data_IF_266694478881
#
_entry.id   IF_266694478881
#
_cell.length_a   1.000
_cell.length_b   1.000
_cell.length_c   1.000
_cell.angle_alpha   90.00
_cell.angle_beta   90.00
_cell.angle_gamma   90.00
#
_symmetry.space_group_name_H-M   'P 1'
#
loop_
_entity.id
_entity.type
_entity.pdbx_description
1 polymer ?
#
# COMPACT_ATOMS: atom_id res chain seq x y z
N UNK A 1 -0.76 -13.87 6.49
CA UNK A 1 -0.54 -14.54 5.71
C UNK A 1 -1.22 -13.62 4.82
N UNK A 2 -2.53 -13.29 5.37
CA UNK A 2 -3.63 -13.03 4.70
C UNK A 2 -3.49 -11.51 3.43
N UNK A 3 -2.18 -11.07 3.37
CA UNK A 3 -1.49 -10.11 2.94
C UNK A 3 -0.40 -10.73 1.79
N UNK A 4 -0.48 -11.97 1.91
CA UNK A 4 0.38 -12.36 0.70
C UNK A 4 -0.64 -12.56 -0.49
N UNK A 5 -1.77 -13.13 -0.17
CA UNK A 5 -2.82 -14.13 -1.45
C UNK A 5 -2.82 -12.84 -2.41
N UNK A 6 -3.65 -11.77 -2.29
CA UNK A 6 -3.18 -10.53 -3.45
C UNK A 6 -2.12 -10.97 -4.55
N UNK A 7 -0.72 -11.32 -3.63
CA UNK A 7 0.72 -11.07 -4.16
C UNK A 7 0.70 -12.16 -5.34
N UNK A 8 0.23 -13.62 -5.25
CA UNK A 8 -0.18 -14.87 -5.71
C UNK A 8 -1.21 -14.92 -6.84
N UNK A 9 -2.21 -14.48 -6.79
CA UNK A 9 -3.54 -14.15 -7.68
C UNK A 9 -3.43 -13.53 -9.23
N UNK A 10 -2.04 -12.01 -8.83
CA UNK A 10 -2.46 -11.44 -9.92
C UNK A 10 -1.02 -12.28 -11.29
N UNK A 11 -0.10 -12.36 -10.36
CA UNK A 11 0.96 -13.88 -11.59
C UNK A 11 0.02 -14.89 -11.91
N UNK A 12 -0.81 -15.16 -11.38
CA UNK A 12 -1.39 -16.75 -11.39
C UNK A 12 -2.57 -16.13 -12.37
N UNK A 13 -3.25 -15.65 -12.39
CA UNK A 13 -4.05 -14.59 -13.55
C UNK A 13 -3.63 -14.87 -15.20
N UNK A 14 -2.08 -14.08 -15.11
CA UNK A 14 -1.62 -13.78 -16.20
C UNK A 14 -1.18 -15.25 -16.46
N UNK A 15 -0.87 -16.34 -15.67
CA UNK A 15 -0.32 -17.32 -16.34
C UNK A 15 -1.27 -18.74 -16.74
N UNK A 16 -2.78 -18.06 -16.43
CA UNK A 16 -3.69 -19.04 -16.65
C UNK A 16 -4.75 -18.39 -17.90
N UNK A 17 -4.79 -17.21 -18.05
CA UNK A 17 -5.11 -16.41 -19.22
C UNK A 17 -4.41 -17.17 -20.62
N UNK A 18 -5.39 -16.60 -21.59
CA UNK A 18 -4.68 -17.15 -23.15
C UNK A 18 -4.54 -16.05 -23.57
N UNK A 19 -3.03 -16.00 -24.13
CA UNK A 19 -2.07 -15.07 -24.89
C UNK A 19 -2.72 -13.65 -24.62
N UNK A 20 -3.83 -13.55 -25.57
CA UNK A 20 -4.74 -12.83 -25.95
C UNK A 20 -5.23 -11.89 -24.82
N UNK A 21 -5.45 -12.22 -24.04
CA UNK A 21 -6.67 -12.29 -22.61
C UNK A 21 -5.49 -11.54 -21.56
N UNK A 22 -4.50 -11.93 -21.05
CA UNK A 22 -3.87 -11.77 -20.05
C UNK A 22 -3.75 -10.53 -19.63
N UNK A 23 -3.76 -9.08 -20.31
CA UNK A 23 -4.11 -7.93 -19.93
C UNK A 23 -5.79 -7.57 -18.92
N UNK A 24 -6.27 -8.58 -20.08
CA UNK A 24 -7.59 -7.96 -19.60
C UNK A 24 -7.72 -9.31 -18.17
N UNK A 25 -7.67 -10.58 -18.28
CA UNK A 25 -7.22 -11.24 -16.57
C UNK A 25 -6.94 -10.12 -15.41
N UNK A 26 -5.77 -10.16 -15.69
CA UNK A 26 -4.62 -9.17 -14.72
C UNK A 26 -5.57 -7.69 -14.39
N UNK A 27 -6.23 -7.11 -15.49
CA UNK A 27 -6.80 -6.14 -14.78
C UNK A 27 -8.54 -6.36 -14.28
N UNK A 28 -9.08 -7.65 -14.62
CA UNK A 28 -10.31 -8.08 -13.90
C UNK A 28 -9.41 -8.53 -12.52
N UNK A 29 -8.88 -8.70 -12.12
CA UNK A 29 -7.78 -9.05 -10.75
C UNK A 29 -7.27 -8.13 -9.72
N UNK A 30 -7.08 -7.19 -10.70
CA UNK A 30 -6.52 -5.77 -10.01
C UNK A 30 -7.86 -4.74 -9.58
N UNK A 31 -8.89 -4.78 -10.17
CA UNK A 31 -9.99 -4.25 -10.45
C UNK A 31 -10.76 -4.84 -9.01
N UNK A 32 -10.57 -5.97 -8.36
CA UNK A 32 -11.09 -6.49 -7.72
C UNK A 32 -10.08 -6.16 -6.47
N UNK A 33 -9.22 -6.14 -6.66
CA UNK A 33 -8.16 -6.40 -5.67
C UNK A 33 -8.60 -4.51 -5.27
N UNK A 34 -8.72 -3.73 -6.04
CA UNK A 34 -9.02 -2.08 -5.71
C UNK A 34 -10.67 -1.75 -4.63
N UNK A 35 -11.43 -2.71 -5.61
CA UNK A 35 -13.00 -2.62 -5.25
C UNK A 35 -13.10 -3.37 -3.84
N UNK A 36 -12.43 -4.84 -3.52
CA UNK A 36 -12.36 -4.68 -2.38
C UNK A 36 -11.79 -4.37 -0.68
N UNK A 37 -10.56 -2.98 -1.77
CA UNK A 37 -9.95 -1.97 -0.47
C UNK A 37 -10.69 -1.13 -0.07
N UNK A 38 -11.48 -1.31 -1.01
CA UNK A 38 -12.47 -0.02 -1.10
C UNK A 38 -13.91 -0.13 0.51
N UNK A 39 -14.48 -1.86 -0.75
CA UNK A 39 -15.54 -1.71 0.17
C UNK A 39 -15.35 -2.44 1.51
N UNK A 40 -14.10 -2.76 1.73
CA UNK A 40 -13.85 -3.65 3.45
C UNK A 40 -13.92 -2.53 4.55
N UNK A 41 -12.87 -1.34 4.03
CA UNK A 41 -13.03 -0.17 4.92
C UNK A 41 -14.31 0.57 5.41
N UNK A 42 -15.36 0.48 4.53
CA UNK A 42 -16.53 1.00 4.76
C UNK A 42 -17.45 0.04 5.25
N UNK A 43 -17.36 -1.24 4.85
CA UNK A 43 -17.92 -2.51 5.63
C UNK A 43 -17.73 -2.77 6.88
N UNK A 44 -16.26 -2.80 7.37
CA UNK A 44 -15.53 -2.60 8.60
C UNK A 44 -16.25 -1.69 9.27
N UNK A 45 -15.65 -0.34 8.99
CA UNK A 45 -16.41 0.87 9.84
C UNK A 45 -17.75 0.74 9.91
N UNK A 46 -18.96 0.19 9.10
CA UNK A 46 -20.24 0.04 9.62
C UNK A 46 -20.70 -1.24 10.64
N UNK A 47 -20.10 -2.25 10.21
CA UNK A 47 -19.93 -3.19 11.24
C UNK A 47 -19.69 -3.19 12.64
N UNK A 48 -18.74 -2.47 12.49
CA UNK A 48 -17.53 -2.35 14.12
C UNK A 48 -18.51 -1.12 14.81
N UNK A 49 -19.21 -0.13 14.14
CA UNK A 49 -19.49 0.82 14.62
C UNK A 49 -21.24 0.29 15.10
N UNK A 50 -21.90 -0.66 14.98
CA UNK A 50 -23.15 -1.37 14.74
C UNK A 50 -23.41 -2.44 15.54
N UNK A 51 -22.80 -3.57 15.06
CA UNK A 51 -22.73 -4.95 15.68
C UNK A 51 -21.33 -5.08 16.61
N UNK A 52 -20.11 -4.07 16.86
CA UNK A 52 -18.96 -4.78 17.48
C UNK A 52 -17.63 -5.14 16.43
N UNK A 53 -16.59 -4.75 16.81
CA UNK A 53 -15.46 -5.26 16.03
C UNK A 53 -15.02 -6.48 16.15
N UNK A 54 -15.61 -7.27 17.06
CA UNK A 54 -15.79 -8.83 17.26
C UNK A 54 -16.75 -9.37 15.61
N UNK A 55 -17.36 -8.91 15.12
CA UNK A 55 -18.70 -9.08 14.17
C UNK A 55 -17.57 -8.64 12.70
N UNK A 56 -16.75 -7.80 12.94
CA UNK A 56 -15.98 -7.67 11.89
C UNK A 56 -15.04 -8.63 11.19
N UNK A 57 -14.32 -9.68 12.28
CA UNK A 57 -13.67 -10.26 12.35
C UNK A 57 -13.96 -12.14 12.32
N UNK A 58 -15.07 -12.49 12.72
CA UNK A 58 -15.98 -13.08 12.15
C UNK A 58 -16.51 -13.21 10.93
N UNK A 59 -17.16 -12.29 10.55
CA UNK A 59 -17.89 -11.87 9.04
C UNK A 59 -16.54 -11.89 7.91
N UNK A 60 -15.67 -11.67 8.35
CA UNK A 60 -14.17 -11.93 7.65
C UNK A 60 -13.48 -13.35 7.51
N UNK A 61 -13.75 -14.45 8.38
CA UNK A 61 -13.45 -15.26 8.45
C UNK A 61 -14.18 -15.99 7.92
N UNK A 62 -15.71 -15.87 7.99
CA UNK A 62 -16.51 -16.45 7.40
C UNK A 62 -16.24 -16.44 5.39
N UNK A 63 -16.10 -15.28 5.37
CA UNK A 63 -15.49 -14.92 3.94
C UNK A 63 -14.61 -15.71 3.40
N UNK A 64 -13.58 -15.32 4.21
CA UNK A 64 -12.18 -16.17 3.83
C UNK A 64 -12.88 -17.65 3.44
N UNK A 65 -13.20 -18.61 4.63
CA UNK A 65 -14.00 -20.03 4.14
C UNK A 65 -14.51 -19.71 3.49
N UNK A 66 -15.49 -19.23 2.91
CA UNK A 66 -16.21 -19.36 1.42
C UNK A 66 -15.60 -19.26 0.30
N UNK A 67 -14.19 -17.82 -0.20
CA UNK A 67 -13.38 -17.96 -0.74
C UNK A 67 -12.64 -19.34 -0.93
N UNK A 68 -11.64 -19.63 0.11
CA UNK A 68 -11.16 -20.92 0.62
C UNK A 68 -11.77 -21.88 -0.53
N UNK A 69 -13.59 -22.22 0.08
CA UNK A 69 -13.93 -23.32 -0.84
C UNK A 69 -14.32 -23.25 -2.20
N UNK A 70 -14.44 -21.71 -3.00
CA UNK A 70 -14.58 -21.61 -4.08
C UNK A 70 -13.37 -21.52 -5.28
N UNK A 71 -12.23 -21.38 -4.45
CA UNK A 71 -10.76 -21.40 -4.87
C UNK A 71 -10.50 -23.13 -4.67
N UNK A 72 -10.73 -23.81 -3.79
CA UNK A 72 -10.55 -25.51 -3.92
C UNK A 72 -11.45 -26.17 -5.02
N UNK A 73 -12.50 -25.36 -5.24
CA UNK A 73 -13.65 -26.30 -6.34
C UNK A 73 -13.22 -25.51 -8.19
N UNK A 74 -12.98 -24.21 -8.16
CA UNK A 74 -12.66 -23.93 -8.98
C UNK A 74 -11.04 -23.68 -9.95
N UNK A 75 -10.30 -23.55 -8.82
CA UNK A 75 -8.60 -22.68 -9.34
C UNK A 75 -8.22 -24.27 -9.67
N UNK A 76 -7.74 -24.40 -10.96
CA UNK A 76 -6.42 -25.52 -11.80
C UNK A 76 -5.25 -25.46 -10.60
N UNK A 77 -4.94 -26.37 -10.27
CA UNK A 77 -3.63 -26.81 -10.26
C UNK A 77 -2.22 -26.27 -11.01
N UNK A 78 -1.99 -25.32 -10.80
CA UNK A 78 -0.77 -24.67 -11.49
C UNK A 78 0.71 -25.68 -11.22
N UNK A 79 1.37 -25.87 -12.02
CA UNK A 79 2.86 -26.64 -11.58
C UNK A 79 4.25 -25.50 -11.62
N UNK A 80 4.55 -25.49 -10.46
CA UNK A 80 5.95 -24.89 -10.03
C UNK A 80 6.76 -24.82 -11.25
N UNK A 81 6.84 -23.57 -11.50
CA UNK A 81 8.05 -23.15 -12.76
C UNK A 81 9.77 -22.90 -12.42
N UNK A 82 9.50 -23.20 -10.87
CA UNK A 82 11.09 -23.33 -10.45
C UNK A 82 11.38 -24.83 -9.82
N UNK A 83 12.69 -25.37 -10.63
CA UNK A 83 13.07 -26.71 -10.25
C UNK A 83 14.44 -26.33 -9.41
N UNK A 84 14.43 -25.46 -8.80
CA UNK A 84 15.40 -25.61 -7.40
C UNK A 84 14.90 -25.89 -6.39
N UNK A 85 16.10 -26.10 -4.99
CA UNK A 85 15.43 -26.25 -3.63
C UNK A 85 14.80 -25.06 -3.17
N UNK A 86 14.30 -25.18 -2.12
CA UNK A 86 13.62 -23.59 -1.28
C UNK A 86 14.66 -22.80 -0.68
N UNK A 87 15.64 -23.66 -0.03
CA UNK A 87 17.22 -23.13 0.11
C UNK A 87 17.85 -22.00 -0.91
N UNK A 88 17.67 -22.54 -2.11
CA UNK A 88 18.21 -22.11 -3.41
C UNK A 88 17.56 -20.59 -3.62
N UNK A 89 16.20 -20.88 -3.69
CA UNK A 89 15.12 -19.52 -3.59
C UNK A 89 15.51 -18.58 -2.86
N UNK A 90 15.73 -18.78 -1.37
CA UNK A 90 15.55 -17.96 -0.28
C UNK A 90 17.27 -17.43 -0.79
N UNK A 91 18.71 -18.08 -0.60
CA UNK A 91 19.51 -17.24 -0.96
C UNK A 91 19.38 -16.68 -2.60
N UNK A 92 18.64 -16.72 -3.77
CA UNK A 92 18.26 -16.22 -4.57
C UNK A 92 18.02 -14.86 -4.16
N UNK A 93 16.96 -14.85 -2.99
CA UNK A 93 16.15 -13.45 -2.97
C UNK A 93 17.11 -12.24 -2.11
N UNK A 94 17.98 -13.07 -1.41
CA UNK A 94 19.43 -12.63 -0.64
C UNK A 94 20.32 -12.10 -1.55
N UNK A 95 20.94 -12.62 -2.81
CA UNK A 95 21.46 -12.20 -3.71
C UNK A 95 21.04 -10.89 -4.29
N UNK A 96 20.09 -11.16 -4.99
CA UNK A 96 18.96 -9.82 -5.35
C UNK A 96 19.17 -8.56 -4.26
N UNK A 97 19.04 -9.13 -3.24
CA UNK A 97 19.26 -7.64 -2.52
C UNK A 97 20.45 -7.20 -1.91
N UNK A 98 21.21 -8.11 -2.07
CA UNK A 98 22.91 -7.62 -2.09
C UNK A 98 23.39 -6.87 -3.26
N UNK A 99 22.56 -7.47 -4.77
CA UNK A 99 23.56 -7.11 -6.03
C UNK A 99 22.96 -5.82 -6.39
N UNK A 100 21.68 -5.93 -6.12
CA UNK A 100 20.93 -4.65 -6.45
C UNK A 100 20.26 -3.57 -6.39
N UNK A 101 20.84 -2.30 -6.22
CA UNK A 101 21.13 -1.29 -4.85
C UNK A 101 19.89 -0.51 -5.75
N UNK A 102 19.31 -0.21 -6.73
CA UNK A 102 17.83 0.32 -7.33
C UNK A 102 16.72 -0.66 -6.59
N UNK A 103 16.74 -2.28 -6.24
CA UNK A 103 15.22 -2.80 -5.34
C UNK A 103 15.69 -2.10 -4.03
N UNK A 104 17.32 -2.02 -3.27
CA UNK A 104 16.78 -1.43 -2.37
C UNK A 104 16.34 -0.36 -1.86
N UNK A 105 16.67 0.57 -2.99
CA UNK A 105 16.31 1.80 -2.29
C UNK A 105 14.73 1.97 -2.84
N UNK A 106 14.53 1.10 -3.79
CA UNK A 106 12.75 1.56 -4.00
C UNK A 106 12.14 0.26 -2.68
N UNK A 107 12.80 -0.53 -2.23
CA UNK A 107 12.20 -1.17 -1.16
C UNK A 107 12.09 0.02 0.18
N UNK A 108 13.19 0.78 0.60
CA UNK A 108 13.28 1.63 1.55
C UNK A 108 12.13 2.29 0.88
N UNK A 109 12.21 3.24 0.23
CA UNK A 109 10.86 4.14 0.00
C UNK A 109 9.17 3.59 -0.16
N UNK A 110 9.32 2.47 -0.81
CA UNK A 110 8.18 1.81 -0.24
C UNK A 110 7.45 1.40 1.48
N UNK A 111 8.67 1.07 2.28
CA UNK A 111 8.55 0.86 3.77
C UNK A 111 8.58 2.28 3.99
N UNK A 112 9.18 2.91 3.95
CA UNK A 112 9.20 4.45 4.86
C UNK A 112 7.67 5.18 4.34
N UNK A 113 7.23 5.34 3.02
CA UNK A 113 6.28 6.18 2.48
C UNK A 113 4.88 5.26 3.09
N UNK A 114 5.12 3.43 3.10
CA UNK A 114 3.91 3.03 3.63
C UNK A 114 3.99 3.35 4.69
N UNK A 115 4.76 3.31 5.35
CA UNK A 115 4.84 3.72 7.15
C UNK A 115 4.37 5.01 7.67
N UNK A 116 4.25 5.99 6.30
CA UNK A 116 3.74 6.90 6.77
C UNK A 116 2.34 6.97 6.81
N UNK A 117 2.21 6.41 5.47
CA UNK A 117 0.12 6.13 5.30
C UNK A 117 -0.08 5.27 6.32
N UNK A 118 0.32 4.10 7.00
CA UNK A 118 -0.48 3.76 7.64
C UNK A 118 -0.69 4.55 9.18
N UNK A 119 0.57 5.49 9.49
CA UNK A 119 0.49 6.31 10.28
C UNK A 119 -0.90 6.61 10.79
N UNK A 120 -1.10 7.27 9.79
CA UNK A 120 -2.77 8.52 9.08
C UNK A 120 -3.56 7.12 9.34
N UNK A 121 -4.16 6.26 8.70
CA UNK A 121 -4.73 5.33 8.27
C UNK A 121 -5.32 4.54 9.97
N UNK A 122 -4.58 4.29 10.75
CA UNK A 122 -4.27 3.83 12.08
C UNK A 122 -4.85 4.75 13.16
N UNK A 123 -4.97 5.37 13.22
CA UNK A 123 -5.02 6.48 14.16
C UNK A 123 -6.25 7.84 13.68
N UNK A 124 -6.30 7.77 12.19
CA UNK A 124 -7.98 8.15 12.33
C UNK A 124 -9.10 8.04 12.98
N UNK A 125 -9.17 6.96 13.09
CA UNK A 125 -10.51 6.21 13.47
C UNK A 125 -10.85 6.92 15.51
N UNK A 126 -8.97 6.92 16.05
CA UNK A 126 -9.49 7.80 17.33
C UNK A 126 -9.14 9.56 17.46
N UNK A 127 -8.78 10.03 16.49
CA UNK A 127 -8.75 11.41 15.81
C UNK A 127 -10.46 11.70 15.23
N UNK A 128 -11.41 10.87 14.91
CA UNK A 128 -12.73 11.29 14.16
C UNK A 128 -13.39 10.72 16.12
N UNK A 129 -13.28 9.68 16.97
CA UNK A 129 -13.70 9.67 18.18
C UNK A 129 -13.59 10.98 18.90
N UNK A 130 -12.45 11.76 18.91
CA UNK A 130 -12.49 12.71 20.06
C UNK A 130 -12.82 14.29 19.38
N UNK A 131 -12.69 15.31 20.19
CA UNK A 131 -13.52 16.30 19.64
C UNK A 131 -12.20 17.16 18.50
N UNK A 132 -12.76 17.55 17.60
CA UNK A 132 -14.15 18.76 17.63
C UNK A 132 -15.21 17.26 16.92
N UNK A 133 -14.67 16.54 16.30
CA UNK A 133 -15.97 15.65 15.54
C UNK A 133 -17.03 14.86 16.14
N UNK A 134 -16.33 13.84 17.32
CA UNK A 134 -17.38 13.02 18.05
C UNK A 134 -17.53 11.60 17.22
N UNK A 135 -17.39 11.54 16.20
CA UNK A 135 -17.48 10.37 15.26
C UNK A 135 -16.91 9.13 15.32
N UNK A 136 -17.72 7.94 14.87
CA UNK A 136 -17.73 6.17 15.07
C UNK A 136 -16.86 6.17 13.93
N UNK A 137 -16.46 4.71 13.95
CA UNK A 137 -15.64 4.16 13.07
C UNK A 137 -16.65 3.52 11.69
N UNK A 138 -17.78 3.90 11.42
CA UNK A 138 -18.47 4.43 10.27
C UNK A 138 -18.02 5.50 9.14
N UNK A 139 -17.88 6.90 9.85
CA UNK A 139 -17.42 7.66 9.56
C UNK A 139 -16.11 8.01 8.80
N UNK A 140 -15.15 6.66 9.86
CA UNK A 140 -13.79 6.63 9.46
C UNK A 140 -13.51 5.59 8.32
N UNK A 141 -14.54 4.39 8.11
CA UNK A 141 -14.80 3.91 7.30
C UNK A 141 -15.21 4.36 5.67
N UNK A 142 -16.07 5.53 5.72
CA UNK A 142 -16.43 6.66 4.83
C UNK A 142 -15.34 7.09 3.90
N UNK A 143 -14.30 7.71 4.92
CA UNK A 143 -12.96 8.27 4.26
C UNK A 143 -12.37 7.44 3.45
N UNK A 144 -12.78 5.66 3.63
CA UNK A 144 -11.73 4.88 2.41
C UNK A 144 -12.87 5.15 1.54
N UNK A 145 -13.72 5.55 1.44
CA UNK A 145 -14.00 6.02 -0.41
C UNK A 145 -13.50 6.86 -1.23
N UNK A 146 -12.85 8.21 0.01
CA UNK A 146 -12.19 9.17 -0.39
C UNK A 146 -10.67 8.98 -0.71
N UNK A 147 -10.22 7.77 -0.33
CA UNK A 147 -8.92 7.47 -0.93
C UNK A 147 -9.10 6.80 -2.23
N UNK A 148 -10.18 5.91 -2.81
CA UNK A 148 -10.45 5.15 -3.79
C UNK A 148 -10.51 6.70 -5.16
N UNK A 149 -10.13 7.77 -4.47
CA UNK A 149 -10.11 8.69 -5.72
C UNK A 149 -8.29 8.97 -5.87
N UNK A 150 -7.49 8.36 -4.61
CA UNK A 150 -6.19 8.33 -4.71
C UNK A 150 -5.82 6.91 -5.56
N UNK A 151 -6.82 6.47 -5.62
CA UNK A 151 -5.91 4.96 -6.44
C UNK A 151 -6.20 5.17 -7.92
N UNK A 152 -7.19 6.50 -8.35
CA UNK A 152 -7.35 6.89 -9.76
C UNK A 152 -5.75 7.27 -10.40
N UNK A 153 -4.57 7.89 -9.42
CA UNK A 153 -3.42 7.81 -9.01
C UNK A 153 -2.93 6.93 -10.16
N UNK A 154 -2.76 5.94 -10.09
CA UNK A 154 -2.25 4.90 -10.78
C UNK A 154 -2.20 4.55 -12.51
N UNK A 155 -3.43 5.15 -12.17
CA UNK A 155 -3.80 5.92 -14.09
C UNK A 155 -3.01 6.81 -14.83
N UNK A 156 -3.00 7.72 -13.46
CA UNK A 156 -2.63 9.39 -14.22
C UNK A 156 -0.96 8.62 -14.20
N UNK A 157 -0.23 8.07 -13.46
CA UNK A 157 0.93 7.64 -13.21
C UNK A 157 1.52 7.38 -14.99
N UNK A 158 0.62 6.17 -15.44
CA UNK A 158 0.91 5.85 -16.81
C UNK A 158 1.15 6.94 -18.11
N UNK A 159 -0.03 8.17 -17.19
CA UNK A 159 0.00 9.25 -18.82
C UNK A 159 1.35 9.77 -18.49
N UNK A 160 1.78 10.25 -17.25
CA UNK A 160 2.59 11.05 -16.77
C UNK A 160 4.24 10.38 -17.38
N UNK A 161 4.13 9.18 -17.37
CA UNK A 161 5.32 8.81 -17.47
C UNK A 161 6.03 8.60 -18.69
N UNK A 162 4.81 9.05 -19.56
CA UNK A 162 5.08 9.39 -21.06
C UNK A 162 5.95 11.05 -21.44
N UNK A 163 5.83 11.93 -20.00
CA UNK A 163 6.29 13.19 -19.96
C UNK A 163 7.57 13.10 -19.40
N UNK A 164 7.41 13.07 -17.88
CA UNK A 164 8.43 12.83 -16.82
C UNK A 164 9.06 11.44 -16.51
N UNK A 165 10.26 11.83 -16.08
CA UNK A 165 11.35 10.20 -15.94
C UNK A 165 10.45 9.66 -14.50
N UNK A 166 10.51 8.63 -14.12
CA UNK A 166 9.90 7.58 -12.88
C UNK A 166 10.91 8.26 -11.67
N UNK A 167 11.99 8.56 -11.84
CA UNK A 167 12.59 9.22 -10.86
C UNK A 167 11.82 10.61 -10.24
N UNK A 168 11.52 11.26 -11.22
CA UNK A 168 10.85 12.54 -10.94
C UNK A 168 9.54 12.71 -10.30
N UNK A 169 8.61 11.45 -10.83
CA UNK A 169 7.48 11.30 -10.38
C UNK A 169 7.40 10.90 -9.19
N UNK A 170 8.38 9.54 -8.59
CA UNK A 170 8.78 9.42 -7.19
C UNK A 170 9.22 10.61 -6.22
N UNK A 171 9.79 11.80 -6.50
CA UNK A 171 10.17 13.22 -5.85
C UNK A 171 8.71 13.67 -5.98
N UNK A 172 7.64 14.40 -6.57
CA UNK A 172 6.68 14.94 -6.47
C UNK A 172 5.59 14.17 -5.67
N UNK A 173 5.61 12.73 -6.20
CA UNK A 173 5.19 11.82 -5.24
C UNK A 173 5.33 12.06 -3.72
N UNK A 174 6.54 12.36 -3.42
CA UNK A 174 6.87 12.61 -1.78
C UNK A 174 6.28 13.35 -1.45
N UNK A 175 6.61 14.65 -2.05
CA UNK A 175 6.46 16.11 -2.03
C UNK A 175 4.94 16.09 -1.96
N UNK A 176 4.19 15.65 -2.58
CA UNK A 176 2.76 15.68 -2.26
C UNK A 176 2.27 14.94 -0.52
N UNK A 177 2.82 13.96 -0.64
CA UNK A 177 2.69 13.44 0.32
C UNK A 177 3.13 14.37 2.19
N UNK A 178 4.07 15.05 1.33
CA UNK A 178 4.75 16.08 2.59
C UNK A 178 3.71 17.37 2.58
N UNK A 179 2.80 17.65 1.63
CA UNK A 179 2.16 18.45 1.46
C UNK A 179 0.47 17.96 2.43
N UNK A 180 0.26 16.97 2.19
CA UNK A 180 -1.27 16.03 2.68
C UNK A 180 -0.70 16.15 4.19
N UNK A 181 0.65 15.99 4.65
CA UNK A 181 1.05 15.81 6.52
C UNK A 181 1.29 17.41 6.78
N UNK A 182 1.17 18.63 6.33
CA UNK A 182 1.00 20.05 6.10
C UNK A 182 -0.69 20.42 6.35
N UNK A 183 -1.42 19.64 5.40
CA UNK A 183 -2.74 19.65 5.51
C UNK A 183 -3.36 19.14 6.66
N UNK A 184 -2.89 17.96 6.93
CA UNK A 184 -3.25 17.55 8.45
C UNK A 184 -2.93 18.00 9.71
N UNK A 185 -1.48 19.03 9.73
CA UNK A 185 -1.25 19.43 11.06
C UNK A 185 -1.98 20.74 10.80
N UNK A 186 -2.63 21.87 9.92
CA UNK A 186 -3.37 22.88 10.04
C UNK A 186 -4.60 23.11 10.45
N UNK A 187 -5.45 21.92 9.23
CA UNK A 187 -6.35 21.53 8.90
C UNK A 187 -7.17 20.49 9.70
N UNK A 188 -6.59 19.46 10.10
CA UNK A 188 -6.61 18.14 10.96
C UNK A 188 -7.77 18.31 11.70
N UNK A 189 -8.58 19.35 12.14
CA UNK A 189 -9.28 19.57 12.64
C UNK A 189 -10.51 19.83 12.14
N UNK A 190 -10.78 19.53 10.89
CA UNK A 190 -11.71 20.31 9.80
C UNK A 190 -12.03 18.85 9.23
N UNK A 191 -13.49 18.74 8.33
CA UNK A 191 -13.37 17.61 7.58
C UNK A 191 -12.97 17.80 6.34
N UNK A 192 -12.73 19.12 5.59
CA UNK A 192 -12.60 19.20 4.28
C UNK A 192 -10.92 19.26 4.61
N UNK A 193 -10.24 19.68 5.66
CA UNK A 193 -8.58 19.28 5.94
C UNK A 193 -8.73 17.61 5.88
N UNK A 194 -9.23 17.24 6.41
CA UNK A 194 -9.04 15.37 6.44
C UNK A 194 -8.80 15.00 4.94
N UNK A 195 -10.60 15.42 4.21
CA UNK A 195 -10.51 15.07 3.08
C UNK A 195 -9.43 15.39 2.01
N UNK A 196 -9.40 16.58 1.90
CA UNK A 196 -8.05 17.18 0.68
C UNK A 196 -6.70 16.04 1.49
N UNK A 197 -6.07 15.94 2.79
CA UNK A 197 -4.97 15.36 3.05
C UNK A 197 -5.25 13.64 2.58
N UNK A 198 -6.53 13.41 2.73
CA UNK A 198 -6.65 12.06 2.46
C UNK A 198 -6.22 11.49 0.84
N UNK A 199 -7.06 12.51 0.13
CA UNK A 199 -6.99 12.62 -1.28
C UNK A 199 -5.18 12.70 -1.79
N UNK A 200 -4.71 13.75 -1.24
CA UNK A 200 -2.78 14.15 -1.23
C UNK A 200 -2.34 12.95 -0.61
N UNK A 201 -2.42 12.19 0.11
CA UNK A 201 -1.74 11.39 0.81
C UNK A 201 -1.92 9.85 0.39
N UNK A 202 -3.26 9.52 -0.15
CA UNK A 202 -3.25 8.38 -1.51
C UNK A 202 -2.86 8.41 -2.74
N UNK A 203 -2.92 9.63 -3.46
CA UNK A 203 -2.48 10.00 -4.64
C UNK A 203 -1.06 9.99 -4.45
N UNK A 204 0.55 10.30 -3.25
CA UNK A 204 1.31 10.39 -3.47
C UNK A 204 1.74 9.05 -3.10
N UNK A 205 1.36 8.43 -2.07
CA UNK A 205 1.34 6.66 -1.91
C UNK A 205 1.86 5.73 -2.99
N UNK A 206 0.32 5.81 -3.74
CA UNK A 206 0.23 5.10 -5.08
C UNK A 206 0.80 5.23 -6.09
N UNK A 207 1.19 6.83 -6.36
CA UNK A 207 2.00 7.32 -7.64
C UNK A 207 3.62 6.77 -6.96
N UNK A 208 4.09 7.01 -6.01
CA UNK A 208 5.27 6.37 -5.74
C UNK A 208 5.33 4.50 -5.86
N UNK A 209 4.23 3.96 -5.00
CA UNK A 209 4.28 2.37 -5.39
C UNK A 209 4.01 1.99 -6.52
N UNK A 210 3.29 2.61 -7.49
CA UNK A 210 3.37 2.08 -8.93
C UNK A 210 4.67 2.67 -9.55
N UNK A 211 5.41 3.56 -9.54
CA UNK A 211 6.87 3.86 -10.15
C UNK A 211 8.02 3.03 -9.59
N UNK A 212 7.68 3.19 -8.20
CA UNK A 212 8.63 1.63 -7.73
C UNK A 212 8.47 0.18 -8.25
N UNK A 213 7.16 -0.52 -7.90
CA UNK A 213 6.83 -1.30 -9.04
C UNK A 213 7.62 -2.11 -10.47
N UNK A 214 6.87 -0.30 -11.13
CA UNK A 214 7.94 -0.35 -12.78
C UNK A 214 9.13 -0.37 -12.62
N UNK A 215 10.14 0.36 -11.32
CA UNK A 215 11.53 0.18 -11.60
C UNK A 215 12.33 -1.36 -11.34
N UNK A 216 11.72 -1.97 -10.43
CA UNK A 216 11.61 -3.13 -9.44
C UNK A 216 11.45 -4.23 -10.67
N UNK A 217 10.26 -4.28 -11.38
CA UNK A 217 10.01 -5.47 -12.32
C UNK A 217 10.87 -5.00 -14.17
N UNK A 218 11.61 -3.88 -13.83
CA UNK A 218 11.91 -3.90 -14.95
C UNK A 218 14.11 -4.19 -14.79
N UNK A 219 14.22 -4.53 -13.68
CA UNK A 219 15.41 -4.77 -13.25
C UNK A 219 16.03 -6.40 -13.64
N UNK A 220 15.05 -7.29 -13.95
CA UNK A 220 15.19 -8.50 -14.31
C UNK A 220 13.92 -9.19 -14.81
N UNK A 221 13.29 -9.52 -15.44
CA UNK A 221 12.16 -9.95 -16.32
C UNK A 221 12.24 -11.65 -15.70
N UNK A 222 13.16 -12.34 -15.42
CA UNK A 222 12.82 -13.66 -14.69
C UNK A 222 12.76 -13.68 -13.01
N UNK A 223 13.50 -12.39 -12.63
CA UNK A 223 12.89 -12.35 -11.35
C UNK A 223 12.01 -11.82 -10.38
N UNK A 224 10.51 -11.57 -11.33
CA UNK A 224 9.87 -10.23 -11.25
C UNK A 224 9.39 -10.91 -9.64
N UNK A 225 8.46 -12.15 -9.18
CA UNK A 225 8.32 -12.59 -7.95
C UNK A 225 9.28 -12.37 -7.13
N UNK A 226 10.48 -12.96 -7.22
CA UNK A 226 11.47 -11.92 -6.50
C UNK A 226 11.79 -11.23 -5.92
N UNK A 227 11.64 -10.40 -6.64
CA UNK A 227 12.04 -8.48 -6.44
C UNK A 227 10.47 -8.23 -6.52
N UNK A 228 9.44 -8.60 -6.32
CA UNK A 228 8.40 -8.28 -5.39
C UNK A 228 8.03 -8.44 -4.27
N UNK A 229 8.59 -9.78 -4.08
CA UNK A 229 8.70 -10.57 -2.75
C UNK A 229 9.84 -9.37 -1.97
N UNK A 230 10.75 -8.83 -1.65
CA UNK A 230 11.51 -8.03 -1.22
C UNK A 230 11.02 -6.67 -1.12
N UNK A 231 10.34 -6.70 -2.26
CA UNK A 231 10.07 -5.14 -1.95
C UNK A 231 8.49 -5.32 -1.23
N UNK A 232 7.36 -5.61 -1.06
CA UNK A 232 6.24 -6.32 -0.57
C UNK A 232 6.54 -6.15 0.97
N UNK A 233 7.49 -7.54 1.17
CA UNK A 233 7.74 -7.05 2.42
C UNK A 233 8.27 -6.39 3.08
N UNK A 234 9.49 -5.62 2.71
CA UNK A 234 9.69 -4.13 3.03
C UNK A 234 8.57 -3.33 3.50
N UNK A 235 7.60 -3.35 2.26
CA UNK A 235 6.48 -2.22 2.37
C UNK A 235 5.66 -2.70 4.03
N UNK A 236 5.32 -4.09 3.92
CA UNK A 236 4.70 -4.10 5.06
C UNK A 236 5.33 -3.86 6.13
N UNK A 237 6.15 -4.60 6.45
CA UNK A 237 7.63 -4.07 7.84
C UNK A 237 7.35 -2.55 7.88
N UNK A 238 7.45 -2.04 7.11
CA UNK A 238 7.22 -0.48 6.87
C UNK A 238 5.91 0.02 7.70
N UNK A 239 4.88 -0.34 6.63
CA UNK A 239 3.74 -0.43 6.85
C UNK A 239 3.36 -0.61 9.18
N UNK A 240 3.83 -1.46 9.54
CA UNK A 240 3.63 -2.12 10.80
C UNK A 240 4.60 -0.71 11.66
N UNK A 241 5.59 -0.87 11.29
CA UNK A 241 6.44 0.21 12.04
C UNK A 241 5.15 1.61 12.28
N UNK A 242 5.25 1.95 11.09
CA UNK A 242 4.54 3.26 11.31
C UNK A 242 3.17 3.15 11.86
N UNK A 243 2.28 2.33 12.05
CA UNK A 243 1.43 1.68 12.74
C UNK A 243 1.54 2.06 14.21
N UNK A 244 2.45 1.01 14.33
CA UNK A 244 2.77 0.90 16.10
C UNK A 244 3.74 2.42 16.49
N UNK A 245 4.29 3.12 15.86
CA UNK A 245 5.18 4.15 16.36
C UNK A 245 4.09 5.25 16.69
N UNK A 246 3.14 5.56 15.84
CA UNK A 246 2.01 6.44 15.25
C UNK A 246 1.19 6.47 16.28
N UNK A 247 0.42 4.86 16.77
CA UNK A 247 -0.09 4.48 17.79
C UNK A 247 0.44 5.30 19.32
N UNK A 248 1.90 4.72 19.46
CA UNK A 248 2.27 5.26 20.76
C UNK A 248 2.51 6.85 20.58
N UNK A 249 2.28 7.34 19.61
CA UNK A 249 2.75 9.18 19.86
C UNK A 249 1.51 9.68 20.34
N UNK A 250 0.28 8.98 19.38
CA UNK A 250 -1.27 9.30 19.88
C UNK A 250 -1.41 9.36 21.33
N UNK A 251 -0.68 8.41 21.98
CA UNK A 251 -1.06 8.37 23.74
C UNK A 251 -0.48 9.53 23.90
N UNK A 252 0.50 10.05 23.84
CA UNK A 252 1.40 11.02 24.62
C UNK A 252 1.04 11.84 23.90
N UNK A 253 0.94 12.57 22.33
CA UNK A 253 1.17 13.83 21.70
C UNK A 253 -0.10 13.94 20.94
N UNK A 254 -1.29 12.58 20.88
CA UNK A 254 -2.06 12.89 20.42
C UNK A 254 -2.29 12.92 18.55
N UNK A 255 -3.16 13.74 17.97
CA UNK A 255 -3.30 14.08 16.22
C UNK A 255 -1.52 14.94 16.29
N UNK A 256 -1.03 15.92 17.23
CA UNK A 256 0.28 16.43 16.73
C UNK A 256 1.25 14.96 16.59
N UNK A 257 1.48 14.42 17.53
CA UNK A 257 2.24 13.38 17.43
C UNK A 257 2.35 12.05 16.40
N UNK A 258 1.05 12.20 15.70
CA UNK A 258 0.77 11.09 14.52
C UNK A 258 1.27 12.12 13.03
N UNK A 259 0.75 13.26 13.19
CA UNK A 259 2.00 14.21 12.13
C UNK A 259 3.13 14.12 12.15
N UNK A 260 3.82 14.33 13.10
CA UNK A 260 5.21 14.28 13.22
C UNK A 260 6.12 12.68 12.88
N UNK A 261 5.37 12.09 13.76
CA UNK A 261 5.73 10.36 12.71
C UNK A 261 5.31 10.41 11.30
N UNK A 262 4.11 10.82 11.01
CA UNK A 262 4.06 10.90 8.93
C UNK A 262 5.49 11.91 8.67
N UNK A 263 5.47 12.97 8.95
CA UNK A 263 6.54 14.05 8.52
C UNK A 263 7.74 13.21 8.65
N UNK A 264 8.55 12.79 9.47
CA UNK A 264 9.29 12.18 9.99
C UNK A 264 9.72 10.77 8.83
N UNK A 265 8.46 9.84 8.61
CA UNK A 265 8.78 8.80 8.00
C UNK A 265 9.13 9.31 6.12
N UNK A 266 8.39 10.70 5.86
CA UNK A 266 7.99 11.08 4.82
C UNK A 266 9.01 11.89 4.11
N UNK A 267 10.10 12.32 5.04
CA UNK A 267 11.40 12.99 5.07
C UNK A 267 12.45 11.96 5.13
N UNK A 268 12.17 11.15 5.27
CA UNK A 268 13.36 9.94 5.44
C UNK A 268 13.15 9.35 3.61
N UNK A 269 12.15 8.90 3.54
CA UNK A 269 11.92 8.93 2.11
C UNK A 269 11.98 9.95 1.37
N UNK A 270 12.40 11.12 1.04
CA UNK A 270 12.54 12.30 0.56
C UNK A 270 14.40 12.17 0.84
N UNK A 271 14.62 12.24 1.55
CA UNK A 271 16.04 12.44 2.18
C UNK A 271 16.69 11.02 1.03
N UNK A 272 16.39 9.90 1.35
CA UNK A 272 17.13 8.70 0.59
C UNK A 272 16.62 8.58 -1.10
N UNK A 273 15.92 9.22 -1.38
CA UNK A 273 15.60 9.65 -2.58
C UNK A 273 16.61 10.40 -3.46
N UNK A 274 16.97 11.48 -2.68
CA UNK A 274 17.74 12.86 -3.33
C UNK A 274 19.07 12.01 -3.13
N UNK A 275 19.21 11.77 -2.34
CA UNK A 275 20.93 11.17 -1.72
C UNK A 275 21.28 9.82 -2.79
N UNK A 276 20.61 9.00 -2.78
CA UNK A 276 20.61 8.04 -3.36
C UNK A 276 20.55 7.23 -4.87
N UNK A 277 19.58 8.42 -5.37
CA UNK A 277 19.37 8.60 -6.52
C UNK A 277 20.39 9.07 -7.56
N UNK A 278 21.06 10.00 -7.07
CA UNK A 278 22.48 10.88 -7.99
C UNK A 278 23.69 9.45 -8.15
N UNK A 279 23.21 8.27 -7.79
CA UNK A 279 24.16 7.18 -7.73
C UNK A 279 24.07 6.33 -8.74
N UNK A 280 22.64 6.33 -9.51
CA UNK A 280 22.30 5.48 -10.55
C UNK A 280 22.08 6.03 -12.04
N UNK A 281 23.08 7.14 -12.13
CA UNK A 281 22.83 7.58 -13.88
C UNK A 281 24.14 7.17 -14.27
#
# INVERSE_FOLDING_TARGET
FTSVIPQVFVPMASELAVPQNKAQAVGMVMSGLLVGILLSRVFSGFIGEYLGWREVYLIGAILMFVLWIFIYIFLPEIQPNFKGTYGNLMKSIVELVKTQPQLRLASFRGATGFAAFSAFWTTLVFHLEEAPFFVGSDVAGAFGLIGAVGALAAALVGKVSKVLSTSKIIFYSILIMLISWGFFYEFGYTYWGLIVGVILIDLGLQAMHVSNQTIIFGLDAKAGNRVNTVYMTSYFIGGSLGTFIAANAWDKFQWNGVVAVGVFFTLICLISHILFNKNNK
#
